data_IF_686584749522
#
_entry.id   IF_686584749522
#
_cell.length_a   1.000
_cell.length_b   1.000
_cell.length_c   1.000
_cell.angle_alpha   90.00
_cell.angle_beta   90.00
_cell.angle_gamma   90.00
#
_symmetry.space_group_name_H-M   'P 1'
#
loop_
_entity.id
_entity.type
_entity.pdbx_description
1 polymer ?
#
# COMPACT_ATOMS: atom_id res chain seq x y z
N UNK A 1 48.16 -45.74 32.00
CA UNK A 1 48.16 -44.23 31.89
C UNK A 1 47.70 -43.48 30.72
N UNK A 2 46.29 -42.72 30.89
CA UNK A 2 45.39 -42.56 30.18
C UNK A 2 45.08 -41.51 29.33
N UNK A 3 46.51 -41.29 28.30
CA UNK A 3 46.61 -40.71 27.57
C UNK A 3 45.62 -40.20 26.32
N UNK A 4 45.36 -41.45 25.91
CA UNK A 4 43.38 -41.33 25.00
C UNK A 4 42.51 -40.63 25.15
N UNK A 5 42.11 -40.39 26.34
CA UNK A 5 41.02 -39.68 26.87
C UNK A 5 41.26 -38.16 27.06
N UNK A 6 42.80 -38.25 27.46
CA UNK A 6 42.43 -36.33 27.81
C UNK A 6 42.55 -35.67 25.97
N UNK A 7 43.17 -35.93 24.98
CA UNK A 7 42.88 -35.79 23.76
C UNK A 7 41.64 -35.03 22.82
N UNK A 8 41.04 -36.19 23.54
CA UNK A 8 39.47 -35.46 22.99
C UNK A 8 38.85 -34.70 23.55
N UNK A 9 38.71 -34.63 24.91
CA UNK A 9 37.96 -33.32 25.54
C UNK A 9 38.45 -32.03 25.50
N UNK A 10 39.44 -31.75 24.94
CA UNK A 10 40.50 -30.44 24.64
C UNK A 10 39.49 -29.81 23.04
N UNK A 11 38.84 -30.20 22.52
CA UNK A 11 38.46 -29.88 20.81
C UNK A 11 37.35 -29.76 21.51
N UNK A 12 36.32 -30.13 22.12
CA UNK A 12 35.32 -29.64 22.44
C UNK A 12 34.77 -28.56 22.47
N UNK A 13 35.80 -27.82 23.40
CA UNK A 13 35.83 -26.22 23.82
C UNK A 13 35.66 -25.12 23.15
N UNK A 14 36.34 -25.20 21.68
CA UNK A 14 36.67 -23.99 21.11
C UNK A 14 35.76 -23.25 19.86
N UNK A 15 34.94 -24.10 20.15
CA UNK A 15 33.85 -23.93 19.11
C UNK A 15 32.69 -23.06 19.21
N UNK A 16 32.76 -21.75 20.48
CA UNK A 16 31.51 -20.73 20.80
C UNK A 16 32.17 -19.51 20.49
N UNK A 17 33.26 -19.31 20.21
CA UNK A 17 33.89 -17.68 20.27
C UNK A 17 33.43 -17.46 18.69
N UNK A 18 32.43 -17.71 18.42
CA UNK A 18 32.13 -17.22 16.93
C UNK A 18 31.02 -15.92 17.67
N UNK A 19 32.61 -14.98 17.66
CA UNK A 19 32.26 -13.65 17.83
C UNK A 19 31.59 -12.90 16.44
N UNK A 20 29.99 -12.74 17.02
CA UNK A 20 29.06 -12.18 15.82
C UNK A 20 29.35 -10.77 16.42
N UNK A 21 29.55 -9.69 15.64
CA UNK A 21 29.65 -8.45 16.40
C UNK A 21 28.18 -8.10 16.01
N UNK A 22 27.37 -7.89 17.49
CA UNK A 22 26.02 -7.50 17.04
C UNK A 22 25.73 -6.32 16.71
N UNK A 23 26.00 -5.96 15.81
CA UNK A 23 25.25 -4.82 14.77
C UNK A 23 23.77 -4.45 15.32
N UNK A 24 23.90 -3.07 16.36
CA UNK A 24 22.82 -2.72 16.39
C UNK A 24 21.48 -2.72 15.56
N UNK A 25 20.56 -3.59 16.00
CA UNK A 25 19.27 -3.63 15.37
C UNK A 25 18.72 -2.23 14.57
N UNK A 26 18.64 -2.05 13.28
CA UNK A 26 18.74 -0.69 12.43
C UNK A 26 17.43 -0.29 13.11
N UNK A 27 16.96 1.12 12.98
CA UNK A 27 16.06 1.63 13.49
C UNK A 27 14.78 1.03 12.24
N UNK A 28 13.81 0.53 13.03
CA UNK A 28 12.61 1.22 12.09
C UNK A 28 12.44 1.70 11.30
N UNK A 29 11.78 1.32 9.65
CA UNK A 29 11.81 2.32 8.51
C UNK A 29 10.55 3.76 9.35
N UNK A 30 10.36 4.83 8.51
CA UNK A 30 9.32 5.70 9.25
C UNK A 30 7.82 5.26 8.59
N UNK A 31 6.96 5.87 9.48
CA UNK A 31 5.72 5.06 9.09
C UNK A 31 5.04 5.49 7.79
N UNK A 32 4.21 4.74 6.77
CA UNK A 32 3.24 5.23 5.88
C UNK A 32 2.76 6.65 5.82
N UNK A 33 3.06 7.58 5.07
CA UNK A 33 2.41 9.11 5.10
C UNK A 33 1.21 8.79 4.34
N UNK A 34 0.38 9.60 5.33
CA UNK A 34 -0.97 9.38 4.60
C UNK A 34 -1.84 9.99 3.82
N UNK A 35 -2.14 9.34 2.67
CA UNK A 35 -2.56 9.22 1.64
C UNK A 35 -3.66 11.34 1.46
N UNK A 36 -2.97 11.99 1.21
CA UNK A 36 -4.30 13.28 0.75
C UNK A 36 -4.68 13.82 -0.73
N UNK A 37 -6.25 13.83 -0.72
CA UNK A 37 -6.79 14.26 -1.92
C UNK A 37 -6.32 15.60 -1.88
N UNK A 38 -5.56 16.07 -2.95
CA UNK A 38 -4.90 17.68 -2.57
C UNK A 38 -5.72 18.28 -4.04
N UNK A 39 -5.97 17.66 -5.13
CA UNK A 39 -6.16 17.87 -6.18
C UNK A 39 -7.37 17.28 -7.02
N UNK A 40 -8.55 17.29 -6.64
CA UNK A 40 -9.64 16.34 -7.61
C UNK A 40 -10.55 17.72 -8.35
N UNK A 41 -10.19 17.19 -9.25
CA UNK A 41 -10.97 18.61 -9.69
C UNK A 41 -12.18 17.85 -10.57
N UNK A 42 -13.90 18.86 -9.96
CA UNK A 42 -15.38 17.95 -10.51
C UNK A 42 -14.72 17.43 -11.67
N UNK A 43 -15.55 16.06 -11.60
CA UNK A 43 -16.07 15.05 -13.03
C UNK A 43 -16.66 16.10 -14.03
N UNK A 44 -16.51 15.76 -15.21
CA UNK A 44 -17.16 17.01 -16.09
C UNK A 44 -18.51 15.49 -15.82
N UNK A 45 -19.47 15.79 -15.65
CA UNK A 45 -21.20 15.58 -15.86
C UNK A 45 -21.64 15.46 -16.71
N UNK A 46 -22.04 14.49 -17.79
CA UNK A 46 -22.78 14.78 -19.04
C UNK A 46 -24.16 15.45 -18.91
N UNK A 47 -23.44 16.11 -20.13
CA UNK A 47 -25.11 17.17 -20.39
C UNK A 47 -26.56 16.79 -20.75
N UNK A 48 -26.97 15.62 -21.57
CA UNK A 48 -27.32 14.80 -21.69
C UNK A 48 -28.54 14.49 -20.01
N UNK A 49 -27.70 13.77 -19.26
CA UNK A 49 -28.42 13.79 -17.73
C UNK A 49 -28.64 14.82 -17.04
N UNK A 50 -27.91 15.63 -17.15
CA UNK A 50 -28.39 17.23 -16.29
C UNK A 50 -29.50 17.66 -16.73
N UNK A 51 -29.57 17.77 -18.55
CA UNK A 51 -30.60 17.96 -18.66
C UNK A 51 -32.08 17.63 -18.26
N UNK A 52 -31.88 16.12 -18.35
CA UNK A 52 -33.20 15.08 -17.62
C UNK A 52 -33.35 14.98 -16.20
N UNK A 53 -32.44 15.50 -15.61
CA UNK A 53 -32.49 15.94 -14.23
C UNK A 53 -32.20 14.79 -13.53
N UNK A 54 -31.44 13.79 -14.31
CA UNK A 54 -30.97 12.75 -13.53
C UNK A 54 -29.33 12.74 -12.92
N UNK A 55 -29.10 11.98 -11.61
CA UNK A 55 -28.17 12.50 -10.67
C UNK A 55 -28.20 11.03 -10.23
N UNK A 56 -26.95 11.08 -9.23
CA UNK A 56 -26.65 9.93 -7.93
C UNK A 56 -25.64 9.83 -7.31
N UNK A 57 -25.26 8.97 -6.74
CA UNK A 57 -23.53 8.81 -5.23
C UNK A 57 -23.22 7.35 -6.09
N UNK A 58 -22.49 7.95 -5.86
CA UNK A 58 -21.25 6.56 -5.97
C UNK A 58 -19.80 6.59 -5.08
N UNK A 59 -20.23 5.24 -4.00
CA UNK A 59 -18.67 4.55 -3.73
C UNK A 59 -17.72 3.78 -4.07
N UNK A 60 -16.80 4.53 -4.34
CA UNK A 60 -15.30 3.59 -4.54
C UNK A 60 -14.61 3.28 -3.54
N UNK A 61 -14.13 1.94 -3.72
CA UNK A 61 -12.59 1.61 -2.90
C UNK A 61 -11.43 2.09 -3.58
N UNK A 62 -10.65 2.84 -3.32
CA UNK A 62 -9.55 3.68 -4.07
C UNK A 62 -8.00 2.67 -3.93
N UNK A 63 -7.48 2.13 -4.57
CA UNK A 63 -6.02 1.78 -4.02
C UNK A 63 -4.78 2.97 -4.56
N UNK A 64 -4.22 3.45 -3.83
CA UNK A 64 -3.03 3.99 -4.26
C UNK A 64 -1.93 3.60 -4.31
N UNK A 65 -1.18 3.80 -5.98
CA UNK A 65 0.17 3.03 -6.10
C UNK A 65 1.04 4.00 -5.03
N UNK A 66 2.67 3.50 -5.40
CA UNK A 66 3.44 4.36 -4.62
C UNK A 66 4.11 5.80 -5.35
N UNK A 67 3.69 6.15 -6.34
CA UNK A 67 3.30 6.98 -7.50
C UNK A 67 2.60 8.27 -7.21
N UNK A 68 1.45 7.95 -6.14
CA UNK A 68 0.27 9.08 -5.80
C UNK A 68 -0.62 8.34 -6.91
N UNK A 69 -0.88 7.67 -7.26
CA UNK A 69 -1.82 7.42 -8.92
C UNK A 69 -2.69 6.15 -8.40
N UNK A 70 -4.17 6.75 -8.15
CA UNK A 70 -4.87 5.28 -8.33
C UNK A 70 -4.48 4.38 -9.15
N UNK A 71 -4.53 2.99 -8.83
CA UNK A 71 -3.94 1.59 -9.29
C UNK A 71 -5.02 0.64 -9.62
N UNK A 72 -6.06 0.92 -8.50
CA UNK A 72 -7.32 0.10 -8.64
C UNK A 72 -8.58 1.19 -7.92
N UNK A 73 -9.45 1.25 -9.30
CA UNK A 73 -10.58 1.75 -8.78
C UNK A 73 -11.91 0.61 -8.85
N UNK A 74 -12.19 0.32 -7.85
CA UNK A 74 -13.65 -0.47 -7.29
C UNK A 74 -14.74 0.19 -7.36
N UNK A 75 -15.63 0.13 -7.77
CA UNK A 75 -17.46 0.51 -7.63
C UNK A 75 -17.91 -0.57 -6.01
N UNK A 76 -18.16 0.64 -4.89
CA UNK A 76 -18.67 -0.59 -3.74
C UNK A 76 -20.69 -0.28 -3.69
N UNK A 77 -20.63 0.80 -3.94
CA UNK A 77 -22.43 1.26 -3.99
C UNK A 77 -22.03 2.32 -5.33
N UNK A 78 -23.80 2.16 -5.86
CA UNK A 78 -23.70 3.26 -6.62
C UNK A 78 -25.21 3.28 -6.50
N UNK A 79 -26.13 4.43 -6.67
CA UNK A 79 -27.37 5.31 -6.80
C UNK A 79 -27.17 5.84 -7.92
N UNK A 80 -28.78 6.08 -8.75
CA UNK A 80 -29.02 6.88 -9.81
C UNK A 80 -28.42 5.64 -10.90
N UNK A 81 -27.64 6.60 -11.77
CA UNK A 81 -27.78 6.41 -13.24
C UNK A 81 -26.59 5.45 -13.27
N UNK A 82 -26.36 3.93 -14.10
CA UNK A 82 -25.31 3.51 -13.98
C UNK A 82 -23.98 4.10 -15.15
N UNK A 83 -24.22 4.94 -16.27
CA UNK A 83 -23.68 6.01 -17.10
C UNK A 83 -22.82 7.26 -16.15
N UNK A 84 -23.77 7.61 -15.52
CA UNK A 84 -23.04 8.65 -14.36
C UNK A 84 -21.94 8.23 -13.35
N UNK A 85 -22.31 6.75 -12.92
CA UNK A 85 -21.62 6.35 -12.06
C UNK A 85 -20.03 5.73 -12.91
N UNK A 86 -20.57 5.63 -14.03
CA UNK A 86 -18.95 4.80 -14.59
C UNK A 86 -18.20 6.10 -15.57
N UNK A 87 -18.88 7.51 -15.76
CA UNK A 87 -18.19 8.34 -15.78
C UNK A 87 -16.96 8.86 -14.36
N UNK A 88 -18.02 8.29 -13.33
CA UNK A 88 -17.06 9.33 -12.24
C UNK A 88 -15.89 8.38 -12.23
N UNK A 89 -16.23 7.06 -12.22
CA UNK A 89 -15.28 5.95 -11.83
C UNK A 89 -13.89 6.02 -12.50
N UNK A 90 -14.02 6.82 -14.09
CA UNK A 90 -13.59 7.07 -15.04
C UNK A 90 -12.41 8.12 -14.61
N UNK A 91 -13.08 8.95 -13.87
CA UNK A 91 -12.73 10.77 -13.88
C UNK A 91 -11.35 10.12 -12.30
N UNK A 92 -12.52 9.08 -11.36
CA UNK A 92 -11.88 8.97 -10.16
C UNK A 92 -10.30 7.94 -10.31
N UNK A 93 -9.93 6.89 -11.27
CA UNK A 93 -8.93 6.81 -11.62
C UNK A 93 -8.00 7.41 -12.35
N UNK A 94 -8.25 8.55 -12.64
CA UNK A 94 -7.22 10.19 -13.13
C UNK A 94 -7.13 10.66 -12.22
N UNK A 95 -7.90 10.65 -11.13
CA UNK A 95 -7.14 11.59 -10.06
C UNK A 95 -5.50 11.51 -9.43
N UNK A 96 -4.80 12.50 -9.53
CA UNK A 96 -3.78 12.97 -8.50
C UNK A 96 -3.54 12.78 -7.65
N UNK A 97 -2.97 11.66 -6.30
CA UNK A 97 -3.38 11.68 -4.97
C UNK A 97 -1.47 11.93 -4.92
N UNK A 98 -1.60 12.69 -3.37
CA UNK A 98 -0.34 12.67 -2.90
C UNK A 98 0.02 11.59 -1.77
N UNK A 99 0.81 10.80 -2.16
CA UNK A 99 1.07 10.05 -0.45
C UNK A 99 2.58 10.59 0.02
#
# INVERSE_FOLDING_TARGET
>A
MNVRLLSLSLFAATGLAGCGASEPPAPPPPPPTEVAAVKTPPPQYPLELACMGVGGTSTFKVTIGTDGKPSEVALLTGAGNPSASLNLRRHVGQLPQHA
#
